data_IF_699200509585
#
_entry.id   IF_699200509585
#
_cell.length_a   1.000
_cell.length_b   1.000
_cell.length_c   1.000
_cell.angle_alpha   90.00
_cell.angle_beta   90.00
_cell.angle_gamma   90.00
#
_symmetry.space_group_name_H-M   'P 1'
#
loop_
_entity.id
_entity.type
_entity.pdbx_description
1 polymer ?
#
# COMPACT_ATOMS: atom_id res chain seq x y z
N UNK A 1 31.04 33.76 22.76
CA UNK A 1 30.30 34.17 24.65
C UNK A 1 28.98 34.64 24.07
N UNK A 2 27.92 33.80 24.12
CA UNK A 2 26.37 33.94 23.63
C UNK A 2 26.40 35.44 24.93
N UNK A 3 26.24 36.94 24.64
CA UNK A 3 26.21 37.80 25.81
C UNK A 3 25.15 37.99 26.14
N UNK A 4 24.56 37.21 26.90
CA UNK A 4 23.10 37.17 27.90
C UNK A 4 23.26 37.55 28.85
N UNK A 5 24.31 38.83 29.31
CA UNK A 5 24.97 39.22 30.42
C UNK A 5 24.67 40.41 30.54
N UNK A 6 24.39 41.45 29.19
CA UNK A 6 24.28 43.03 29.62
C UNK A 6 23.16 43.95 28.71
N UNK A 7 22.06 43.50 29.31
CA UNK A 7 20.89 43.55 29.04
C UNK A 7 20.17 43.97 30.08
N UNK A 8 20.35 44.05 31.38
CA UNK A 8 20.06 44.40 33.10
C UNK A 8 20.22 45.84 33.28
N UNK A 9 21.61 46.23 33.54
CA UNK A 9 21.79 47.71 33.32
C UNK A 9 21.21 48.95 32.52
N UNK A 10 21.63 48.40 31.20
CA UNK A 10 21.17 49.26 30.53
C UNK A 10 19.38 49.61 29.47
N UNK A 11 18.85 49.32 30.59
CA UNK A 11 17.31 49.26 30.27
C UNK A 11 17.12 50.24 31.47
N UNK A 12 17.63 50.65 32.69
CA UNK A 12 17.28 51.39 33.64
C UNK A 12 18.37 52.92 33.75
N UNK A 13 18.70 52.67 32.84
CA UNK A 13 19.40 53.46 31.80
C UNK A 13 18.93 54.56 30.85
N UNK A 14 17.76 53.81 30.38
CA UNK A 14 16.86 54.17 29.37
C UNK A 14 15.31 54.54 29.73
N UNK A 15 14.93 54.91 31.13
CA UNK A 15 13.96 55.95 31.35
C UNK A 15 12.17 55.60 30.86
N UNK A 16 12.37 54.03 30.63
CA UNK A 16 10.79 53.45 30.36
C UNK A 16 9.98 52.37 31.22
N UNK A 17 9.59 53.15 32.27
CA UNK A 17 9.03 52.44 33.25
C UNK A 17 8.08 51.15 33.36
N UNK A 18 7.51 50.79 31.74
CA UNK A 18 6.80 49.93 31.51
C UNK A 18 7.83 48.41 31.13
N UNK A 19 9.47 48.59 30.43
CA UNK A 19 10.20 47.44 30.06
C UNK A 19 10.29 46.96 31.47
N UNK A 20 10.45 47.97 32.80
CA UNK A 20 11.39 47.39 33.86
C UNK A 20 10.24 46.87 34.84
N UNK A 21 8.79 46.63 34.41
CA UNK A 21 7.51 46.86 35.44
C UNK A 21 7.29 44.98 34.15
N UNK A 22 7.58 44.87 32.81
CA UNK A 22 7.27 44.23 32.22
C UNK A 22 8.42 43.09 32.81
N UNK A 23 9.60 43.15 32.53
CA UNK A 23 11.27 41.98 33.12
C UNK A 23 10.61 41.51 34.54
N UNK A 24 10.57 42.26 35.66
CA UNK A 24 9.84 42.03 36.98
C UNK A 24 8.68 41.20 37.12
N UNK A 25 7.54 41.34 36.14
CA UNK A 25 6.58 40.51 36.53
C UNK A 25 7.01 39.36 35.50
N UNK A 26 7.38 38.94 34.22
CA UNK A 26 8.00 38.19 33.67
C UNK A 26 8.86 37.19 34.80
N UNK A 27 9.89 37.99 35.39
CA UNK A 27 10.69 37.38 36.55
C UNK A 27 10.13 36.35 37.77
N UNK A 28 9.03 37.60 38.38
CA UNK A 28 8.44 36.73 39.58
C UNK A 28 7.36 36.30 38.87
N UNK A 29 6.95 35.90 37.54
CA UNK A 29 6.48 34.52 37.03
C UNK A 29 7.40 32.99 36.76
N UNK A 30 8.91 33.42 36.89
CA UNK A 30 9.79 32.27 36.89
C UNK A 30 10.06 32.43 35.26
N UNK A 31 9.97 33.15 34.49
CA UNK A 31 9.86 32.93 32.78
C UNK A 31 11.58 33.50 32.57
N UNK A 32 11.61 34.01 33.39
CA UNK A 32 13.45 34.68 33.17
C UNK A 32 13.90 34.49 34.84
N UNK A 33 15.01 34.63 34.52
CA UNK A 33 16.32 34.61 35.40
C UNK A 33 16.84 35.21 35.85
N UNK A 34 17.19 35.45 37.02
CA UNK A 34 18.62 37.24 37.44
C UNK A 34 19.67 36.63 37.34
N UNK A 35 20.29 34.94 36.71
CA UNK A 35 21.49 34.42 36.71
C UNK A 35 21.72 33.98 35.89
N UNK A 36 22.91 34.48 35.19
CA UNK A 36 23.55 33.79 34.52
C UNK A 36 23.41 32.21 33.72
N UNK A 37 22.86 31.42 34.94
CA UNK A 37 22.80 30.01 34.39
C UNK A 37 21.25 29.72 34.60
N UNK A 38 20.71 29.97 35.05
CA UNK A 38 18.92 30.34 34.60
C UNK A 38 18.16 30.92 33.25
N UNK A 39 19.17 32.05 32.34
CA UNK A 39 18.85 32.34 30.92
C UNK A 39 19.40 30.98 30.17
N UNK A 40 20.46 30.51 30.61
CA UNK A 40 20.55 29.59 30.09
C UNK A 40 19.70 28.68 29.85
N UNK A 41 19.09 28.18 31.18
CA UNK A 41 18.23 26.70 30.98
C UNK A 41 16.55 27.49 30.02
N UNK A 42 16.56 28.99 30.27
CA UNK A 42 15.20 28.55 29.98
C UNK A 42 15.62 29.17 28.07
N UNK A 43 16.64 29.75 27.59
CA UNK A 43 16.95 29.41 26.26
C UNK A 43 16.58 28.08 25.76
N UNK A 44 17.36 27.23 26.56
CA UNK A 44 17.40 25.88 26.18
C UNK A 44 16.08 25.17 26.08
N UNK A 45 14.96 25.65 27.13
CA UNK A 45 13.62 25.29 27.09
C UNK A 45 12.95 25.49 26.34
N UNK A 46 13.06 26.92 25.82
CA UNK A 46 12.81 27.67 24.48
C UNK A 46 12.84 26.93 23.20
N UNK A 47 14.46 26.43 23.26
CA UNK A 47 14.98 25.48 22.15
C UNK A 47 14.07 24.75 21.74
N UNK A 48 14.51 23.41 22.74
CA UNK A 48 13.60 22.43 22.99
C UNK A 48 12.27 22.71 22.39
N UNK A 49 11.55 23.35 23.26
CA UNK A 49 9.74 23.39 22.37
C UNK A 49 9.68 23.80 21.05
N UNK A 50 10.49 24.78 20.68
CA UNK A 50 10.59 25.30 19.19
C UNK A 50 11.33 23.87 18.22
N UNK A 51 12.07 22.70 18.79
CA UNK A 51 12.35 21.72 18.10
C UNK A 51 11.88 20.91 18.21
N UNK A 52 10.83 20.96 19.01
CA UNK A 52 9.49 19.79 18.91
C UNK A 52 8.77 20.25 18.56
N UNK A 53 8.61 21.34 18.04
CA UNK A 53 7.44 21.95 17.23
C UNK A 53 8.15 21.87 15.98
N UNK A 54 8.56 22.06 15.40
CA UNK A 54 9.31 21.71 14.24
C UNK A 54 9.81 20.66 13.55
N UNK A 55 9.64 19.82 14.46
CA UNK A 55 9.53 18.05 13.92
C UNK A 55 8.10 18.07 13.52
N UNK A 56 7.53 18.37 14.70
CA UNK A 56 6.10 18.04 14.41
C UNK A 56 5.21 18.90 12.99
N UNK A 57 5.85 20.42 12.76
CA UNK A 57 5.23 20.44 11.59
C UNK A 57 5.83 20.33 10.81
N UNK A 58 6.89 19.74 10.59
CA UNK A 58 7.77 18.54 9.50
C UNK A 58 7.03 17.43 9.18
N UNK A 59 6.60 17.07 10.06
CA UNK A 59 5.89 15.61 9.83
C UNK A 59 4.31 15.87 9.66
N UNK A 60 3.57 16.76 10.18
CA UNK A 60 2.31 17.58 9.61
C UNK A 60 2.31 17.98 8.32
N UNK A 61 3.44 18.68 8.02
CA UNK A 61 3.02 19.12 6.57
C UNK A 61 3.40 18.14 5.30
N UNK A 62 3.66 16.90 5.61
CA UNK A 62 4.21 16.13 4.91
C UNK A 62 2.72 15.42 4.56
N UNK A 63 1.85 15.29 5.02
CA UNK A 63 0.22 14.40 4.87
C UNK A 63 -0.59 14.70 4.50
N UNK A 64 -1.18 15.03 3.32
CA UNK A 64 -2.15 15.18 2.52
C UNK A 64 -2.99 14.19 2.95
N UNK A 65 -3.63 13.63 3.93
CA UNK A 65 -4.41 12.81 4.38
C UNK A 65 -5.47 12.67 3.38
N UNK A 66 -5.13 11.89 2.09
CA UNK A 66 -6.76 11.88 1.34
C UNK A 66 -7.71 10.43 2.52
N UNK A 67 -8.53 10.50 2.53
CA UNK A 67 -9.24 9.41 2.97
C UNK A 67 -9.59 8.25 1.81
N UNK A 68 -9.91 7.25 2.71
CA UNK A 68 -9.96 6.11 1.21
C UNK A 68 -11.02 6.55 0.51
N UNK A 69 -12.16 7.15 1.17
CA UNK A 69 -13.07 7.31 0.52
C UNK A 69 -13.04 8.29 -0.68
N UNK A 70 -12.28 9.42 -0.21
CA UNK A 70 -11.80 10.52 -0.85
C UNK A 70 -11.12 9.71 -2.67
N UNK A 71 -10.83 8.99 -2.29
CA UNK A 71 -9.74 8.56 -3.15
C UNK A 71 -10.84 7.73 -4.13
N UNK A 72 -11.85 7.07 -3.69
CA UNK A 72 -12.81 6.29 -4.48
C UNK A 72 -13.62 7.37 -5.32
N UNK A 73 -14.40 8.88 -4.92
CA UNK A 73 -15.02 9.81 -5.14
C UNK A 73 -14.45 9.79 -6.47
N UNK A 74 -12.70 10.45 -6.11
CA UNK A 74 -12.27 10.66 -7.32
C UNK A 74 -11.87 10.13 -8.53
N UNK A 75 -12.06 8.99 -8.29
CA UNK A 75 -11.97 7.55 -9.39
C UNK A 75 -13.29 7.66 -9.86
N UNK A 76 -14.83 7.81 -9.09
CA UNK A 76 -15.71 7.81 -9.42
C UNK A 76 -16.49 9.23 -10.42
N UNK A 77 -15.66 9.84 -10.06
CA UNK A 77 -15.38 11.24 -10.99
C UNK A 77 -14.95 11.74 -11.63
N UNK A 78 -13.88 11.06 -12.17
CA UNK A 78 -13.02 11.35 -13.45
C UNK A 78 -13.82 10.32 -14.71
N UNK A 79 -14.05 8.44 -13.93
CA UNK A 79 -15.15 7.76 -14.89
C UNK A 79 -16.30 8.38 -15.26
N UNK A 80 -17.03 8.91 -14.32
CA UNK A 80 -18.19 9.92 -15.19
C UNK A 80 -17.84 10.67 -16.01
N UNK A 81 -16.59 11.91 -15.73
CA UNK A 81 -16.51 12.87 -16.97
C UNK A 81 -15.85 12.21 -17.86
N UNK A 82 -15.36 11.12 -17.79
CA UNK A 82 -15.19 10.64 -19.10
C UNK A 82 -15.83 9.73 -20.09
N UNK A 83 -16.91 9.03 -19.05
CA UNK A 83 -18.76 8.70 -19.59
C UNK A 83 -19.33 9.92 -20.50
N UNK A 84 -18.98 10.99 -20.06
CA UNK A 84 -20.00 12.02 -19.84
C UNK A 84 -19.43 13.05 -21.76
N UNK A 85 -17.90 13.00 -21.66
CA UNK A 85 -17.07 13.27 -22.61
C UNK A 85 -17.29 12.36 -23.96
N UNK A 86 -16.87 11.21 -23.17
CA UNK A 86 -17.44 10.45 -24.38
C UNK A 86 -19.18 10.43 -25.36
N UNK A 87 -19.97 10.82 -24.55
CA UNK A 87 -21.53 11.07 -24.60
C UNK A 87 -21.36 12.11 -25.18
N UNK A 88 -20.71 13.22 -25.64
CA UNK A 88 -20.60 14.74 -25.92
C UNK A 88 -19.98 14.60 -27.15
N UNK A 89 -18.89 13.81 -27.42
CA UNK A 89 -18.12 13.18 -28.61
C UNK A 89 -18.70 12.49 -29.54
N UNK A 90 -19.58 11.51 -28.48
CA UNK A 90 -19.76 10.63 -29.55
C UNK A 90 -21.24 10.98 -30.06
N UNK A 91 -21.60 12.22 -30.78
CA UNK A 91 -22.78 12.00 -31.60
C UNK A 91 -23.09 10.83 -32.21
N UNK A 92 -23.84 10.15 -31.17
CA UNK A 92 -24.76 9.47 -31.54
C UNK A 92 -24.65 7.95 -32.73
N UNK A 93 -23.73 7.32 -32.27
CA UNK A 93 -23.78 5.36 -32.75
C UNK A 93 -25.12 5.67 -32.54
N UNK A 94 -25.90 4.78 -32.89
CA UNK A 94 -27.45 4.65 -32.84
C UNK A 94 -27.28 3.79 -32.02
N UNK A 95 -28.39 3.31 -31.02
CA UNK A 95 -29.00 2.16 -30.17
C UNK A 95 -28.63 0.65 -31.02
N UNK A 96 -29.43 1.02 -32.41
CA UNK A 96 -29.49 0.09 -33.11
C UNK A 96 -27.59 -0.46 -33.97
N UNK A 97 -26.78 0.63 -33.85
CA UNK A 97 -25.52 0.41 -33.79
C UNK A 97 -24.36 -0.34 -33.12
N UNK A 98 -25.18 0.21 -32.01
CA UNK A 98 -24.50 -0.65 -30.80
C UNK A 98 -24.74 -2.14 -30.69
N UNK A 99 -26.17 -2.52 -31.15
CA UNK A 99 -26.42 -3.65 -31.04
C UNK A 99 -25.99 -4.37 -32.10
N UNK A 100 -25.67 -3.74 -33.37
CA UNK A 100 -25.15 -4.59 -34.71
C UNK A 100 -23.98 -4.99 -34.26
N UNK A 101 -22.53 -4.32 -33.21
CA UNK A 101 -21.50 -4.44 -33.18
C UNK A 101 -21.55 -5.25 -32.17
N UNK A 102 -22.40 -5.03 -31.20
CA UNK A 102 -22.31 -6.52 -30.14
C UNK A 102 -22.77 -7.69 -30.56
N UNK A 103 -23.47 -7.35 -31.80
CA UNK A 103 -23.53 -9.04 -32.63
C UNK A 103 -22.49 -9.59 -33.45
N UNK A 104 -21.54 -7.96 -33.65
CA UNK A 104 -20.64 -8.45 -34.77
C UNK A 104 -19.11 -8.69 -34.20
N UNK A 105 -19.43 -9.18 -33.15
CA UNK A 105 -18.61 -9.70 -32.36
C UNK A 105 -18.37 -11.31 -32.53
N UNK A 106 -18.42 -12.35 -33.64
CA UNK A 106 -18.35 -12.99 -33.78
C UNK A 106 -17.20 -14.03 -33.15
N UNK A 107 -16.16 -13.16 -32.52
CA UNK A 107 -15.10 -13.86 -31.36
C UNK A 107 -15.48 -13.99 -30.09
N UNK A 108 -16.79 -13.09 -29.46
CA UNK A 108 -17.16 -13.21 -28.20
C UNK A 108 -18.47 -14.34 -28.41
N UNK A 109 -19.23 -14.64 -28.69
CA UNK A 109 -20.39 -15.55 -29.43
C UNK A 109 -19.94 -16.86 -29.90
N UNK A 110 -18.75 -17.25 -30.49
CA UNK A 110 -18.41 -18.34 -31.03
C UNK A 110 -17.47 -18.77 -29.38
N UNK A 111 -17.28 -18.31 -28.46
CA UNK A 111 -16.51 -18.91 -27.18
C UNK A 111 -17.70 -18.84 -26.26
N UNK A 112 -18.89 -18.07 -26.28
CA UNK A 112 -20.04 -18.19 -25.07
C UNK A 112 -20.92 -19.34 -25.80
N UNK A 113 -20.89 -19.90 -26.83
CA UNK A 113 -22.44 -20.65 -27.50
C UNK A 113 -21.01 -22.16 -27.88
N UNK A 114 -19.99 -21.62 -27.56
CA UNK A 114 -18.77 -23.40 -27.43
C UNK A 114 -20.06 -24.28 -26.55
N UNK A 115 -20.24 -25.11 -27.34
CA UNK A 115 -21.72 -26.70 -26.47
C UNK A 115 -20.61 -26.74 -25.67
N UNK A 116 -20.85 -26.97 -24.06
CA UNK A 116 -20.09 -27.56 -23.18
C UNK A 116 -19.74 -29.01 -23.31
N UNK A 117 -18.49 -29.23 -23.91
CA UNK A 117 -17.89 -30.34 -23.65
C UNK A 117 -17.81 -30.79 -22.48
N UNK A 118 -18.59 -31.64 -22.04
CA UNK A 118 -18.02 -32.67 -21.34
C UNK A 118 -16.70 -32.82 -20.81
N UNK A 119 -15.95 -32.27 -19.65
CA UNK A 119 -14.65 -33.01 -19.71
C UNK A 119 -14.93 -34.60 -19.77
N UNK A 120 -14.42 -35.69 -20.44
CA UNK A 120 -14.68 -36.66 -21.26
C UNK A 120 -14.44 -37.54 -19.70
N UNK A 121 -15.90 -38.13 -19.10
CA UNK A 121 -16.22 -38.87 -18.02
C UNK A 121 -15.43 -39.89 -18.34
N UNK A 122 -13.82 -39.96 -17.85
CA UNK A 122 -12.98 -41.18 -18.18
C UNK A 122 -11.42 -40.27 -18.13
N UNK A 123 -11.07 -39.40 -18.55
CA UNK A 123 -10.27 -39.24 -18.58
C UNK A 123 -9.48 -39.27 -16.63
N UNK A 124 -8.38 -39.33 -16.50
CA UNK A 124 -7.88 -39.44 -14.92
C UNK A 124 -7.41 -38.06 -14.93
N UNK A 125 -7.70 -37.37 -13.95
CA UNK A 125 -7.59 -35.86 -13.12
C UNK A 125 -6.07 -36.03 -12.11
N UNK A 126 -5.40 -37.52 -12.10
CA UNK A 126 -4.81 -37.66 -11.31
C UNK A 126 -3.94 -38.77 -11.67
N UNK A 127 -3.18 -38.69 -12.06
CA UNK A 127 -1.52 -39.87 -12.66
C UNK A 127 -0.58 -39.39 -11.85
N UNK A 128 0.27 -40.92 -11.32
CA UNK A 128 1.53 -40.85 -10.62
C UNK A 128 2.74 -40.79 -11.68
N UNK A 129 3.65 -39.60 -11.04
CA UNK A 129 4.86 -39.81 -12.25
C UNK A 129 6.01 -40.61 -12.38
N UNK A 130 6.01 -41.74 -11.68
CA UNK A 130 6.50 -42.72 -11.12
C UNK A 130 6.00 -43.96 -12.19
N UNK A 131 5.12 -44.80 -11.64
CA UNK A 131 4.10 -45.98 -11.66
C UNK A 131 3.43 -45.45 -13.19
N UNK A 132 2.89 -44.04 -13.37
CA UNK A 132 2.10 -43.80 -13.89
C UNK A 132 0.26 -44.55 -13.63
N UNK A 133 0.03 -45.04 -12.52
CA UNK A 133 -1.14 -45.40 -12.27
C UNK A 133 -2.15 -44.34 -11.76
N UNK A 134 -3.23 -44.24 -12.21
CA UNK A 134 -4.00 -43.21 -12.35
C UNK A 134 -5.36 -43.42 -11.40
N UNK A 135 -6.27 -42.49 -10.90
CA UNK A 135 -7.39 -42.73 -10.49
C UNK A 135 -8.67 -43.58 -10.71
N UNK A 136 -8.48 -44.17 -12.03
CA UNK A 136 -9.50 -45.13 -12.59
C UNK A 136 -8.80 -46.55 -12.21
N UNK A 137 -8.22 -46.78 -12.04
CA UNK A 137 -7.41 -47.70 -11.54
C UNK A 137 -7.60 -48.73 -10.48
N UNK A 138 -7.64 -47.93 -9.05
CA UNK A 138 -8.06 -48.70 -8.20
C UNK A 138 -8.79 -47.51 -7.19
N UNK A 139 -9.77 -47.62 -7.07
CA UNK A 139 -10.44 -46.68 -5.70
C UNK A 139 -9.88 -46.40 -4.84
N UNK A 140 -9.02 -47.00 -4.31
CA UNK A 140 -8.59 -47.12 -2.95
C UNK A 140 -6.77 -46.18 -3.28
N UNK A 141 -6.59 -45.60 -4.16
CA UNK A 141 -5.32 -45.08 -4.78
C UNK A 141 -5.87 -43.64 -4.11
N UNK A 142 -4.75 -42.93 -2.86
CA UNK A 142 -4.72 -41.71 -3.06
C UNK A 142 -3.50 -41.30 -3.33
N UNK A 143 -3.84 -40.06 -4.38
CA UNK A 143 -2.84 -39.20 -5.17
C UNK A 143 -2.42 -38.13 -4.33
N UNK A 144 -0.92 -38.05 -4.03
CA UNK A 144 -0.47 -36.52 -3.05
C UNK A 144 0.49 -36.19 -3.69
N UNK A 145 0.73 -34.56 -3.65
CA UNK A 145 1.95 -33.52 -4.06
C UNK A 145 2.92 -33.89 -3.19
N UNK A 146 4.07 -33.32 -3.65
CA UNK A 146 5.48 -33.78 -3.23
C UNK A 146 5.78 -32.25 -2.88
N UNK A 147 5.87 -31.67 -1.36
CA UNK A 147 5.97 -29.76 -1.25
C UNK A 147 7.88 -29.95 -2.09
N UNK A 148 8.64 -30.83 -1.78
CA UNK A 148 9.89 -30.73 -2.33
C UNK A 148 10.00 -30.56 -3.44
N UNK A 149 9.33 -31.22 -4.18
CA UNK A 149 9.70 -31.78 -5.83
C UNK A 149 9.40 -29.97 -6.57
N UNK A 150 10.27 -29.42 -7.34
CA UNK A 150 9.61 -28.14 -7.85
C UNK A 150 9.04 -28.73 -9.48
N UNK A 151 7.19 -28.22 -8.87
CA UNK A 151 6.32 -28.56 -10.05
C UNK A 151 4.88 -29.07 -9.77
N UNK A 152 4.20 -29.57 -10.24
CA UNK A 152 2.59 -30.28 -9.95
C UNK A 152 2.45 -31.74 -10.25
N UNK A 153 3.77 -32.11 -9.83
CA UNK A 153 3.68 -33.86 -9.45
C UNK A 153 3.07 -34.48 -8.97
N UNK A 154 2.19 -35.26 -9.34
CA UNK A 154 1.29 -36.34 -7.77
C UNK A 154 2.33 -37.90 -8.24
N UNK A 155 1.93 -38.16 -6.94
CA UNK A 155 2.32 -39.67 -6.57
C UNK A 155 1.27 -40.48 -6.11
N UNK A 156 1.39 -41.40 -6.24
CA UNK A 156 0.36 -42.44 -5.38
C UNK A 156 1.11 -43.08 -4.22
N UNK A 157 0.17 -43.26 -3.00
CA UNK A 157 1.30 -43.48 -1.98
C UNK A 157 2.24 -44.67 -1.29
N UNK A 158 2.25 -45.58 -2.18
CA UNK A 158 3.58 -46.05 -2.27
C UNK A 158 4.82 -45.24 -3.11
N UNK A 159 4.72 -44.33 -3.90
CA UNK A 159 5.83 -43.72 -4.31
C UNK A 159 6.22 -42.36 -3.75
N UNK A 160 4.95 -41.98 -3.34
CA UNK A 160 4.66 -40.58 -2.04
C UNK A 160 6.58 -39.93 -1.32
N UNK A 161 6.83 -41.58 -0.91
CA UNK A 161 8.05 -41.37 0.10
C UNK A 161 8.96 -42.05 -0.28
N UNK A 162 9.37 -42.47 -1.86
CA UNK A 162 10.64 -43.07 -2.12
C UNK A 162 10.68 -42.44 -3.37
N UNK A 163 10.00 -41.83 -3.76
CA UNK A 163 10.22 -40.85 -5.37
C UNK A 163 11.81 -39.78 -5.21
N UNK A 164 12.44 -39.77 -6.44
CA UNK A 164 13.22 -38.99 -6.34
C UNK A 164 13.05 -37.45 -6.70
N UNK A 165 13.34 -35.95 -5.92
CA UNK A 165 12.57 -35.35 -6.23
C UNK A 165 13.25 -34.39 -7.36
N UNK A 166 12.10 -33.71 -8.12
CA UNK A 166 12.70 -33.54 -9.16
C UNK A 166 13.03 -31.59 -9.07
N UNK A 167 14.06 -31.52 -9.43
CA UNK A 167 14.99 -29.74 -8.67
C UNK A 167 14.34 -29.06 -9.80
N UNK A 168 14.64 -27.91 -9.87
CA UNK A 168 13.93 -26.59 -10.73
C UNK A 168 15.24 -26.88 -11.67
N UNK A 169 16.32 -27.53 -11.83
CA UNK A 169 17.26 -27.54 -13.09
C UNK A 169 16.58 -29.05 -13.73
N UNK A 170 16.17 -29.73 -13.41
CA UNK A 170 15.54 -31.64 -14.19
C UNK A 170 14.39 -30.57 -14.53
N UNK A 171 13.47 -29.75 -13.97
CA UNK A 171 12.43 -29.31 -14.59
C UNK A 171 12.35 -29.24 -15.63
N UNK A 172 13.36 -27.86 -16.23
CA UNK A 172 13.55 -27.46 -17.18
C UNK A 172 13.91 -28.18 -18.82
N UNK A 173 14.77 -29.44 -18.34
CA UNK A 173 14.78 -30.45 -19.44
C UNK A 173 14.00 -31.37 -19.51
N UNK A 174 12.26 -31.28 -19.06
CA UNK A 174 11.50 -31.93 -19.54
C UNK A 174 10.18 -31.67 -19.87
N UNK A 175 10.51 -30.00 -20.56
CA UNK A 175 9.62 -29.39 -21.08
C UNK A 175 9.84 -29.31 -22.66
#
# INVERSE_FOLDING_TARGET
TIVCGFAVPSMAAAGSSAGYAMWQGLYNAGLLSGSGMGCYANAIAALVSMLNFIVFMIVSRKIPYKSSTQKNFNKAMYTAKKAEKNRTDAKRTSFNEKLYNANSEKTTWDSANKPYKPVRSGQPKHRCAVCGRTELDDESLVFRFCSKCAGNYEYCNEHLYTHIHITANDNKNMR
#
